data_IF_263514992837
#
_entry.id   IF_263514992837
#
_cell.length_a   1.000
_cell.length_b   1.000
_cell.length_c   1.000
_cell.angle_alpha   90.00
_cell.angle_beta   90.00
_cell.angle_gamma   90.00
#
_symmetry.space_group_name_H-M   'P 1'
#
loop_
_entity.id
_entity.type
_entity.pdbx_description
1 polymer ?
#
# COMPACT_ATOMS: atom_id res chain seq x y z
N UNK A 1 -11.52 17.05 -14.20
CA UNK A 1 -13.19 17.04 -15.32
C UNK A 1 -13.49 18.09 -15.51
N UNK A 2 -13.84 19.34 -16.55
CA UNK A 2 -15.29 19.89 -16.49
C UNK A 2 -16.32 19.20 -17.24
N UNK A 3 -17.30 19.01 -16.48
CA UNK A 3 -18.38 18.33 -16.44
C UNK A 3 -19.51 19.66 -16.99
N UNK A 4 -19.85 19.14 -18.44
CA UNK A 4 -20.52 20.27 -18.62
C UNK A 4 -22.22 19.47 -18.90
N UNK A 5 -23.11 20.00 -18.21
CA UNK A 5 -24.12 19.68 -19.01
C UNK A 5 -24.95 19.22 -20.43
N UNK A 6 -24.80 18.23 -20.27
CA UNK A 6 -24.97 16.97 -21.78
C UNK A 6 -26.17 17.04 -21.73
N UNK A 7 -26.82 17.19 -23.22
CA UNK A 7 -28.26 16.74 -23.80
C UNK A 7 -28.72 15.46 -23.25
N UNK A 8 -28.00 14.84 -22.74
CA UNK A 8 -28.53 13.44 -21.86
C UNK A 8 -28.71 13.85 -20.32
N UNK A 9 -28.74 14.64 -19.85
CA UNK A 9 -29.27 14.23 -18.38
C UNK A 9 -30.68 14.90 -18.34
N UNK A 10 -31.41 14.33 -17.85
CA UNK A 10 -32.45 13.88 -17.07
C UNK A 10 -32.58 14.49 -15.65
N UNK A 11 -32.80 15.06 -15.14
CA UNK A 11 -33.33 15.62 -14.04
C UNK A 11 -34.15 14.66 -13.53
N UNK A 12 -34.32 14.30 -12.34
CA UNK A 12 -35.17 13.37 -11.97
C UNK A 12 -36.55 14.08 -11.60
N UNK A 13 -37.75 13.70 -12.82
CA UNK A 13 -39.04 14.27 -13.47
C UNK A 13 -39.00 14.33 -14.89
N UNK A 14 -40.57 14.83 -15.12
CA UNK A 14 -40.18 14.94 -17.13
C UNK A 14 -40.05 15.97 -17.52
N UNK A 15 -39.63 17.12 -16.29
CA UNK A 15 -39.13 18.29 -17.13
C UNK A 15 -37.91 18.10 -17.46
N UNK A 16 -38.02 18.56 -18.88
CA UNK A 16 -36.36 19.30 -19.65
C UNK A 16 -36.51 20.58 -19.87
N UNK A 17 -35.84 21.35 -19.19
CA UNK A 17 -35.59 22.91 -19.37
C UNK A 17 -34.22 22.57 -20.90
N UNK A 18 -34.95 23.40 -21.70
CA UNK A 18 -34.53 23.59 -23.13
C UNK A 18 -34.55 24.92 -23.53
N UNK A 19 -33.51 25.11 -23.93
CA UNK A 19 -33.51 26.84 -25.09
C UNK A 19 -32.95 26.75 -25.58
N UNK A 20 -33.13 26.81 -27.30
CA UNK A 20 -32.79 26.35 -28.20
C UNK A 20 -32.23 24.91 -28.22
N UNK A 21 -32.87 24.16 -27.77
CA UNK A 21 -32.89 22.28 -28.62
C UNK A 21 -31.91 21.93 -27.53
N UNK A 22 -30.82 22.92 -26.40
CA UNK A 22 -30.16 22.61 -25.89
C UNK A 22 -30.58 22.13 -23.90
N UNK A 23 -30.54 21.38 -23.09
CA UNK A 23 -30.41 21.22 -21.87
C UNK A 23 -29.78 22.30 -20.97
N UNK A 24 -30.79 23.22 -20.12
CA UNK A 24 -30.42 24.35 -19.36
C UNK A 24 -31.13 24.52 -18.03
N UNK A 25 -30.40 24.71 -16.59
CA UNK A 25 -30.66 24.70 -15.84
C UNK A 25 -31.33 26.50 -15.83
N UNK A 26 -32.73 25.89 -14.59
CA UNK A 26 -33.60 26.93 -14.16
C UNK A 26 -32.96 28.19 -13.37
N UNK A 27 -33.59 29.11 -13.29
CA UNK A 27 -33.06 30.27 -12.03
C UNK A 27 -33.11 29.62 -11.04
N UNK A 28 -32.55 30.04 -9.84
CA UNK A 28 -32.58 29.38 -8.25
C UNK A 28 -31.27 28.99 -8.02
N UNK A 29 -30.91 28.31 -6.72
CA UNK A 29 -30.58 27.56 -6.20
C UNK A 29 -30.69 25.72 -6.56
N UNK A 30 -29.50 26.01 -6.63
CA UNK A 30 -29.16 24.36 -6.96
C UNK A 30 -28.35 23.61 -6.03
N UNK A 31 -28.52 22.06 -5.77
CA UNK A 31 -27.41 21.26 -5.21
C UNK A 31 -26.76 20.15 -6.19
N UNK A 32 -25.50 20.13 -6.32
CA UNK A 32 -24.66 19.44 -7.33
C UNK A 32 -24.48 18.43 -6.26
N UNK A 33 -24.42 16.74 -6.06
CA UNK A 33 -24.12 15.29 -5.54
C UNK A 33 -22.95 14.64 -6.26
N UNK A 34 -21.84 14.28 -5.66
CA UNK A 34 -21.24 13.21 -6.48
C UNK A 34 -21.93 12.27 -6.09
N UNK A 35 -22.29 11.47 -6.60
CA UNK A 35 -23.11 9.94 -6.63
C UNK A 35 -22.00 8.59 -6.83
N UNK A 36 -20.77 8.58 -6.98
CA UNK A 36 -20.01 7.81 -7.37
C UNK A 36 -18.61 8.61 -7.23
N UNK A 37 -17.31 8.20 -6.36
CA UNK A 37 -16.21 8.74 -6.73
C UNK A 37 -15.61 7.80 -7.56
N UNK A 38 -14.54 8.57 -8.32
CA UNK A 38 -12.84 7.63 -9.19
C UNK A 38 -12.79 6.57 -8.81
N UNK A 39 -12.19 5.56 -9.63
CA UNK A 39 -11.30 4.63 -8.83
C UNK A 39 -9.94 4.84 -7.72
N UNK A 40 -10.34 4.38 -7.09
CA UNK A 40 -8.86 4.39 -5.46
C UNK A 40 -9.24 5.90 -4.80
N UNK A 41 -10.53 6.71 -4.96
CA UNK A 41 -10.88 7.47 -4.01
C UNK A 41 -11.98 7.00 -3.28
N UNK A 42 -12.28 7.73 -2.04
CA UNK A 42 -13.59 7.65 -1.26
C UNK A 42 -14.85 8.51 -1.35
N UNK A 43 -15.60 8.16 -1.57
CA UNK A 43 -16.92 9.09 -1.71
C UNK A 43 -17.22 10.27 -0.62
N UNK A 44 -17.00 9.07 0.42
CA UNK A 44 -17.38 9.79 2.15
C UNK A 44 -16.13 10.53 2.23
N UNK A 45 -15.25 11.25 1.34
CA UNK A 45 -14.38 12.19 1.90
C UNK A 45 -13.91 12.94 0.92
N UNK A 46 -15.15 13.27 -0.01
CA UNK A 46 -15.19 14.48 -0.75
C UNK A 46 -15.27 15.88 0.15
N UNK A 47 -14.37 16.78 -0.39
CA UNK A 47 -14.64 18.05 0.43
C UNK A 47 -15.33 19.01 -0.72
N UNK A 48 -16.27 20.29 -0.28
CA UNK A 48 -16.03 21.27 -0.85
C UNK A 48 -15.21 21.94 -0.01
N UNK A 49 -14.41 22.81 -0.88
CA UNK A 49 -13.42 24.20 -0.42
C UNK A 49 -14.05 25.48 -0.65
N UNK A 50 -14.38 26.14 0.50
CA UNK A 50 -14.84 27.94 -0.30
C UNK A 50 -13.70 28.61 0.14
N UNK A 51 -12.70 28.90 -0.94
CA UNK A 51 -11.29 29.95 -0.53
C UNK A 51 -10.66 28.89 0.32
N UNK A 52 -10.43 29.91 2.12
CA UNK A 52 -9.31 28.89 2.77
C UNK A 52 -9.97 28.05 3.50
N UNK A 53 -11.09 27.77 3.56
CA UNK A 53 -12.17 26.79 4.47
C UNK A 53 -11.99 25.42 4.31
N UNK A 54 -11.53 24.90 5.40
CA UNK A 54 -11.46 23.17 5.20
C UNK A 54 -12.83 22.66 5.59
N UNK A 55 -13.79 22.85 6.11
CA UNK A 55 -15.26 22.80 6.12
C UNK A 55 -15.63 21.76 5.13
N UNK A 56 -15.42 20.59 5.83
CA UNK A 56 -16.44 19.55 5.48
C UNK A 56 -17.93 19.59 5.15
N UNK A 57 -18.25 19.51 4.08
CA UNK A 57 -19.52 19.24 3.19
C UNK A 57 -20.01 18.52 2.30
N UNK A 58 -20.63 17.17 3.20
CA UNK A 58 -20.53 15.70 2.91
C UNK A 58 -21.21 15.89 1.01
N UNK A 59 -20.53 15.81 0.70
CA UNK A 59 -20.63 15.62 -1.29
C UNK A 59 -21.98 16.96 -1.98
N UNK A 60 -22.26 17.52 -1.30
CA UNK A 60 -23.43 18.70 -1.78
C UNK A 60 -22.68 19.44 -1.95
N UNK A 61 -22.80 20.31 -3.34
CA UNK A 61 -22.18 21.65 -3.63
C UNK A 61 -23.79 22.15 -3.99
N UNK A 62 -23.52 23.27 -3.54
CA UNK A 62 -24.58 24.50 -3.58
C UNK A 62 -24.11 25.61 -4.86
N UNK A 63 -24.53 25.89 -5.65
CA UNK A 63 -24.70 26.65 -6.99
C UNK A 63 -25.87 27.36 -6.87
N UNK A 64 -26.38 28.69 -7.89
CA UNK A 64 -27.03 29.71 -7.80
C UNK A 64 -27.00 30.10 -9.76
N UNK A 65 -27.98 30.04 -10.35
CA UNK A 65 -27.98 30.64 -11.48
C UNK A 65 -29.36 31.65 -11.07
N UNK A 66 -28.73 32.78 -11.23
CA UNK A 66 -29.36 34.16 -11.38
C UNK A 66 -29.92 35.02 -12.49
N UNK A 67 -29.07 34.76 -13.65
CA UNK A 67 -29.46 35.59 -14.64
C UNK A 67 -29.36 34.65 -15.67
N UNK A 68 -30.00 35.08 -16.86
CA UNK A 68 -29.96 34.72 -18.05
C UNK A 68 -29.07 34.18 -18.68
N UNK A 69 -28.11 32.86 -19.52
CA UNK A 69 -27.26 32.78 -19.93
C UNK A 69 -25.69 32.62 -19.09
N UNK A 70 -26.46 32.58 -17.64
CA UNK A 70 -25.26 32.18 -16.77
C UNK A 70 -24.78 30.92 -16.74
N UNK A 71 -23.08 30.20 -16.77
CA UNK A 71 -22.60 29.38 -16.71
C UNK A 71 -22.23 29.52 -15.06
N UNK A 72 -22.83 29.02 -14.47
CA UNK A 72 -22.47 27.94 -12.89
C UNK A 72 -21.52 26.95 -12.79
N UNK A 73 -19.97 27.94 -12.62
CA UNK A 73 -19.34 26.73 -12.16
C UNK A 73 -18.68 26.52 -11.19
N UNK A 74 -18.61 25.37 -10.85
CA UNK A 74 -18.17 24.88 -9.58
C UNK A 74 -16.88 24.49 -9.34
N UNK A 75 -15.67 25.26 -10.26
CA UNK A 75 -14.20 24.73 -9.87
C UNK A 75 -13.41 26.17 -10.62
N UNK A 76 -12.65 26.89 -9.89
CA UNK A 76 -11.83 27.92 -10.69
C UNK A 76 -11.99 28.84 -8.83
N UNK A 77 -10.77 30.00 -9.32
CA UNK A 77 -10.34 30.52 -7.77
C UNK A 77 -10.96 31.29 -7.29
N UNK A 78 -12.26 31.27 -7.33
CA UNK A 78 -13.56 31.90 -6.63
C UNK A 78 -14.54 31.23 -6.30
N UNK A 79 -14.58 30.03 -6.36
CA UNK A 79 -15.73 28.77 -6.37
C UNK A 79 -15.16 27.98 -5.57
N UNK A 80 -15.85 26.53 -5.62
CA UNK A 80 -15.83 25.63 -5.08
C UNK A 80 -14.96 24.58 -5.55
N UNK A 81 -14.09 23.84 -4.83
CA UNK A 81 -13.33 22.89 -5.64
C UNK A 81 -13.32 21.70 -4.68
N UNK A 82 -13.46 20.43 -5.47
CA UNK A 82 -13.46 19.39 -5.48
C UNK A 82 -12.41 18.30 -5.03
N UNK A 83 -12.42 17.58 -4.13
CA UNK A 83 -11.18 16.88 -3.55
C UNK A 83 -11.68 15.72 -2.61
N UNK A 84 -11.23 14.62 -3.68
CA UNK A 84 -11.53 13.18 -2.95
C UNK A 84 -10.34 12.31 -1.90
N UNK A 85 -11.02 11.56 -0.82
CA UNK A 85 -9.59 11.25 -0.23
C UNK A 85 -9.18 10.07 -1.24
N UNK A 86 -7.75 9.76 -1.39
CA UNK A 86 -7.46 8.03 -2.05
C UNK A 86 -7.60 7.42 -0.62
N UNK A 87 -8.38 5.83 -1.02
CA UNK A 87 -8.07 5.07 -0.42
C UNK A 87 -6.79 4.88 -0.11
N UNK A 88 -6.82 4.06 0.91
CA UNK A 88 -5.40 3.87 2.27
C UNK A 88 -5.06 2.53 2.51
N UNK A 89 -4.53 1.76 2.93
CA UNK A 89 -4.31 0.29 3.03
C UNK A 89 -2.92 0.14 3.70
N UNK A 90 -2.37 -0.99 4.22
CA UNK A 90 -1.30 -1.74 4.85
C UNK A 90 -1.27 -2.88 4.15
N UNK A 91 -0.18 -3.64 4.57
CA UNK A 91 1.08 -4.88 4.21
C UNK A 91 1.01 -5.69 5.67
N UNK A 92 0.81 -6.91 5.62
CA UNK A 92 1.70 -7.58 6.67
C UNK A 92 2.30 -9.56 6.04
N UNK A 93 3.81 -9.41 6.40
CA UNK A 93 4.21 -10.32 5.73
C UNK A 93 4.50 -11.45 7.16
N UNK A 94 4.98 -12.73 7.01
CA UNK A 94 4.85 -13.77 7.56
C UNK A 94 6.77 -14.34 7.23
N UNK A 95 7.75 -13.74 7.95
CA UNK A 95 9.15 -14.99 7.61
C UNK A 95 8.98 -16.01 8.62
N UNK A 96 10.05 -17.31 7.40
CA UNK A 96 9.94 -18.23 8.02
C UNK A 96 11.11 -19.16 7.68
N UNK A 97 11.71 -20.15 8.87
CA UNK A 97 12.46 -21.21 8.15
C UNK A 97 12.43 -22.40 6.82
N UNK A 98 13.76 -21.51 5.97
CA UNK A 98 13.38 -22.83 5.40
C UNK A 98 13.29 -24.74 5.06
N UNK A 99 13.96 -24.97 5.91
CA UNK A 99 14.02 -26.43 6.43
C UNK A 99 13.10 -26.38 7.16
N UNK A 100 12.60 -25.64 8.49
CA UNK A 100 11.95 -26.24 9.15
C UNK A 100 10.11 -25.96 8.66
N UNK A 101 10.23 -25.11 7.88
CA UNK A 101 8.99 -24.46 7.79
C UNK A 101 8.21 -23.62 8.55
N UNK A 102 8.48 -23.55 9.92
CA UNK A 102 8.58 -22.72 10.72
C UNK A 102 8.29 -21.50 11.05
N UNK A 103 7.85 -20.71 12.02
CA UNK A 103 7.87 -19.58 12.28
C UNK A 103 9.14 -19.11 13.30
N UNK A 104 9.72 -20.52 13.96
CA UNK A 104 10.92 -20.18 14.51
C UNK A 104 12.19 -21.03 14.08
N UNK A 105 12.81 -19.74 14.47
CA UNK A 105 14.73 -19.85 14.25
C UNK A 105 15.10 -21.42 14.64
N UNK A 106 16.11 -21.79 13.89
CA UNK A 106 17.10 -22.83 14.47
C UNK A 106 18.35 -22.39 15.28
N UNK A 107 18.86 -22.85 16.29
CA UNK A 107 19.80 -22.26 16.87
C UNK A 107 19.95 -21.70 17.89
N UNK A 108 20.93 -21.06 17.38
CA UNK A 108 21.07 -19.16 17.65
C UNK A 108 20.51 -18.35 16.66
N UNK A 109 20.24 -19.08 15.46
CA UNK A 109 19.81 -17.65 14.44
C UNK A 109 17.63 -17.19 14.88
N UNK A 110 18.27 -15.99 14.31
CA UNK A 110 16.33 -15.03 14.44
C UNK A 110 15.89 -15.05 13.01
N UNK A 111 14.82 -15.11 13.33
CA UNK A 111 13.66 -14.55 12.10
C UNK A 111 13.76 -12.77 11.61
N UNK A 112 14.11 -12.20 13.44
CA UNK A 112 13.92 -10.75 14.04
C UNK A 112 15.13 -9.50 12.53
N UNK A 113 14.17 -8.84 12.33
CA UNK A 113 15.39 -7.94 11.74
C UNK A 113 15.80 -8.22 10.38
N UNK A 114 14.73 -8.58 9.37
CA UNK A 114 14.49 -9.29 8.17
C UNK A 114 14.23 -7.77 7.24
N UNK A 115 14.84 -7.18 7.02
CA UNK A 115 14.58 -6.07 6.10
C UNK A 115 13.98 -6.18 4.64
N UNK A 116 12.68 -5.45 4.37
CA UNK A 116 12.04 -5.28 2.99
C UNK A 116 11.31 -3.92 2.70
N UNK A 117 11.85 -4.09 1.27
CA UNK A 117 11.81 -3.13 0.14
C UNK A 117 10.24 -3.41 0.12
N UNK A 118 8.79 -1.81 0.51
CA UNK A 118 8.09 -2.06 -0.21
C UNK A 118 8.27 -1.05 -1.55
N UNK A 119 8.05 -1.09 -2.79
CA UNK A 119 8.34 -0.62 -4.28
C UNK A 119 7.05 -0.05 -5.10
N UNK A 120 6.42 1.15 -5.63
CA UNK A 120 5.94 1.25 -5.95
C UNK A 120 5.90 0.43 -7.33
N UNK A 121 4.46 0.25 -8.09
CA UNK A 121 4.27 -0.54 -9.47
C UNK A 121 3.46 0.81 -10.13
N UNK A 122 2.71 1.62 -9.38
CA UNK A 122 1.88 2.24 -9.55
C UNK A 122 2.97 3.64 -10.98
N UNK A 123 1.44 3.46 -12.36
CA UNK A 123 2.34 4.79 -13.29
C UNK A 123 2.47 5.93 -12.58
N UNK A 124 1.54 6.85 -11.71
CA UNK A 124 1.56 7.50 -11.14
C UNK A 124 2.07 7.74 -9.56
N UNK A 125 2.75 8.72 -9.85
CA UNK A 125 3.31 9.02 -8.09
C UNK A 125 2.79 9.09 -7.26
N UNK A 126 2.96 8.11 -6.25
CA UNK A 126 2.43 7.75 -4.68
C UNK A 126 2.16 9.11 -3.86
N UNK A 127 1.97 9.53 -2.31
CA UNK A 127 2.01 9.96 -1.58
C UNK A 127 2.48 9.64 -0.49
N UNK A 128 3.40 8.80 0.31
CA UNK A 128 3.56 8.36 1.49
C UNK A 128 4.25 9.10 2.40
N UNK A 129 3.73 8.96 3.47
CA UNK A 129 4.42 9.79 4.35
C UNK A 129 4.58 11.58 3.93
N UNK A 130 4.00 12.26 3.46
CA UNK A 130 4.35 13.33 2.86
C UNK A 130 4.97 13.54 2.08
N UNK A 131 5.87 12.67 1.43
CA UNK A 131 6.70 12.44 0.01
C UNK A 131 6.16 11.46 -1.07
N UNK A 132 6.59 12.51 -1.97
CA UNK A 132 5.95 11.46 -3.43
C UNK A 132 7.43 11.00 -3.94
N UNK A 133 6.21 9.30 -4.29
CA UNK A 133 7.12 8.15 -4.60
C UNK A 133 6.73 7.94 -6.41
N UNK A 134 7.91 7.85 -7.17
CA UNK A 134 7.23 7.06 -8.87
C UNK A 134 7.44 6.19 -8.35
N UNK A 135 6.82 5.11 -10.02
CA UNK A 135 7.29 3.79 -10.08
C UNK A 135 8.71 3.32 -9.90
N UNK A 136 8.78 2.29 -9.36
CA UNK A 136 10.23 1.90 -8.91
C UNK A 136 10.98 2.28 -8.09
N UNK A 137 10.50 3.36 -7.22
CA UNK A 137 10.98 3.71 -5.97
C UNK A 137 10.55 3.11 -4.60
N UNK A 138 11.38 2.68 -3.69
CA UNK A 138 11.13 2.22 -2.37
C UNK A 138 10.14 3.22 -2.00
N UNK A 139 8.80 2.96 -1.53
CA UNK A 139 8.02 3.88 -0.47
C UNK A 139 8.29 3.74 0.69
N UNK A 140 8.54 2.59 1.12
CA UNK A 140 8.96 2.12 2.26
C UNK A 140 10.03 1.40 2.81
N UNK A 141 10.50 1.08 4.13
CA UNK A 141 11.10 -0.08 4.36
C UNK A 141 10.51 -1.11 5.68
N UNK A 142 10.11 -2.01 6.02
CA UNK A 142 9.91 -2.86 6.75
C UNK A 142 10.56 -3.71 7.75
N UNK A 143 10.60 -4.03 9.12
CA UNK A 143 11.15 -4.85 9.15
C UNK A 143 10.38 -6.20 10.33
N UNK A 144 11.27 -7.38 10.10
CA UNK A 144 10.45 -8.35 11.26
C UNK A 144 10.40 -7.64 12.26
N UNK A 145 9.99 -8.58 13.41
CA UNK A 145 9.66 -8.66 14.94
C UNK A 145 10.72 -10.24 14.99
N UNK A 146 10.70 -10.41 16.51
CA UNK A 146 11.16 -11.71 17.12
C UNK A 146 10.06 -12.52 16.84
N UNK A 147 8.99 -12.80 15.74
CA UNK A 147 8.33 -13.75 15.22
C UNK A 147 8.35 -13.77 14.02
N UNK A 148 8.93 -12.86 13.28
CA UNK A 148 9.01 -13.16 12.00
C UNK A 148 8.14 -12.37 11.27
N UNK A 149 7.30 -11.54 11.76
CA UNK A 149 5.99 -10.90 11.17
C UNK A 149 6.61 -9.07 10.88
N UNK A 150 6.52 -8.87 10.16
CA UNK A 150 6.39 -7.43 9.47
C UNK A 150 5.08 -6.39 9.24
N UNK A 151 4.69 -5.73 9.35
CA UNK A 151 3.10 -5.07 9.28
C UNK A 151 3.41 -3.56 9.40
N UNK A 152 2.67 -2.84 8.09
CA UNK A 152 2.66 -1.83 8.49
C UNK A 152 1.43 -0.85 9.34
N UNK A 153 0.73 0.58 8.97
CA UNK A 153 -0.26 0.51 9.20
C UNK A 153 -1.16 0.58 8.48
N UNK A 154 -2.59 0.57 8.47
CA UNK A 154 -3.70 0.48 7.63
C UNK A 154 -3.75 1.63 6.68
N UNK A 155 -3.62 2.54 6.82
CA UNK A 155 -3.67 3.70 6.38
C UNK A 155 -2.00 4.30 5.69
N UNK A 156 -1.39 3.68 5.36
CA UNK A 156 0.27 4.13 4.70
C UNK A 156 0.25 4.14 3.35
N UNK A 157 -0.41 3.22 2.98
CA UNK A 157 0.27 2.97 1.02
C UNK A 157 -1.18 3.36 0.58
N UNK A 158 -1.37 4.05 -0.25
CA UNK A 158 -2.72 4.99 -1.21
C UNK A 158 -3.05 3.65 -1.99
N UNK A 159 -4.20 3.90 -2.73
CA UNK A 159 -4.61 3.11 -3.74
C UNK A 159 -3.61 2.42 -4.77
N UNK A 160 -3.39 1.37 -5.41
CA UNK A 160 -2.39 0.92 -6.55
C UNK A 160 -1.55 -0.52 -6.03
N UNK A 161 -0.82 -0.74 -6.76
CA UNK A 161 -0.20 -1.64 -6.86
C UNK A 161 1.09 -1.67 -6.49
N UNK A 162 1.82 -2.77 -5.53
CA UNK A 162 3.35 -2.34 -4.78
C UNK A 162 4.03 -3.57 -5.57
N UNK A 163 5.10 -4.02 -5.27
CA UNK A 163 5.68 -5.21 -4.95
C UNK A 163 6.65 -5.18 -3.71
N UNK A 164 6.98 -6.41 -2.70
CA UNK A 164 7.72 -6.39 -1.74
C UNK A 164 9.13 -7.10 -2.52
N UNK A 165 10.80 -6.99 -1.56
CA UNK A 165 11.67 -7.04 -1.85
C UNK A 165 12.37 -7.17 -0.68
N UNK A 166 12.51 -8.33 -0.47
CA UNK A 166 14.07 -8.62 0.94
C UNK A 166 15.17 -8.47 1.09
N UNK A 167 15.54 -7.05 1.47
CA UNK A 167 17.11 -6.48 1.32
C UNK A 167 17.97 -6.34 1.95
N UNK A 168 17.52 -8.02 3.23
CA UNK A 168 18.64 -7.87 4.23
C UNK A 168 17.70 -9.08 4.83
N UNK A 169 18.28 -10.05 5.21
CA UNK A 169 18.18 -11.59 5.74
C UNK A 169 18.35 -11.42 7.26
N UNK A 170 17.85 -12.08 7.99
CA UNK A 170 17.83 -11.88 9.44
C UNK A 170 18.98 -12.73 9.82
N UNK A 171 19.61 -12.32 11.31
CA UNK A 171 20.92 -12.88 11.10
C UNK A 171 20.52 -14.47 11.56
N UNK A 172 21.92 -15.62 10.67
CA UNK A 172 21.37 -16.60 10.71
C UNK A 172 21.26 -17.17 9.69
N UNK A 173 20.32 -16.61 8.70
CA UNK A 173 20.27 -16.64 7.06
C UNK A 173 21.01 -15.92 6.15
N UNK A 174 20.49 -16.93 5.23
CA UNK A 174 21.29 -16.47 3.79
C UNK A 174 19.87 -15.44 3.43
N UNK A 175 20.94 -14.58 2.20
CA UNK A 175 19.66 -13.57 1.20
C UNK A 175 19.44 -14.37 -0.15
N UNK A 176 20.03 -15.53 -0.39
CA UNK A 176 19.83 -15.96 -2.16
C UNK A 176 18.74 -16.19 -2.72
N UNK A 177 17.68 -16.53 -1.81
CA UNK A 177 16.43 -16.94 -2.11
C UNK A 177 15.35 -15.56 -1.99
N UNK A 178 15.55 -14.29 -1.78
CA UNK A 178 14.63 -13.27 -1.77
C UNK A 178 13.84 -13.16 -3.09
N UNK A 179 12.38 -13.62 -2.57
CA UNK A 179 11.25 -14.04 -3.64
C UNK A 179 10.69 -12.20 -3.31
N UNK A 180 10.31 -11.83 -4.11
CA UNK A 180 9.63 -10.95 -4.76
C UNK A 180 7.76 -10.92 -4.63
N UNK A 181 7.12 -10.05 -4.02
CA UNK A 181 6.16 -10.32 -3.50
C UNK A 181 5.00 -9.51 -4.13
N UNK A 182 4.38 -9.23 -5.03
CA UNK A 182 3.18 -8.35 -5.96
C UNK A 182 2.00 -8.30 -4.97
N UNK A 183 1.48 -7.28 -4.33
CA UNK A 183 -0.25 -6.67 -3.60
C UNK A 183 -0.38 -5.62 -4.40
N UNK A 184 -1.60 -5.58 -4.10
CA UNK A 184 -2.29 -4.57 -4.14
C UNK A 184 -3.09 -4.01 -3.22
N UNK A 185 -3.54 -2.44 -2.88
CA UNK A 185 -4.43 -1.83 -1.73
C UNK A 185 -5.74 -1.66 -2.70
N UNK A 186 -6.69 -1.93 -2.00
CA UNK A 186 -7.74 -1.89 -2.77
C UNK A 186 -8.78 -1.11 -1.93
N UNK A 187 -8.90 -1.70 -0.60
CA UNK A 187 -9.53 -1.58 0.46
C UNK A 187 -9.21 -0.34 1.29
N UNK A 188 -9.81 0.67 1.71
CA UNK A 188 -9.75 1.58 2.87
C UNK A 188 -9.80 1.54 4.44
N UNK A 189 -8.51 1.67 4.52
CA UNK A 189 -8.42 0.82 6.01
C UNK A 189 -8.26 -0.71 6.10
N UNK A 190 -7.80 -1.35 5.33
CA UNK A 190 -7.86 -2.50 5.25
C UNK A 190 -5.84 -2.83 5.39
N UNK A 191 -5.57 -3.66 5.97
CA UNK A 191 -3.98 -4.93 6.07
C UNK A 191 -3.99 -6.02 4.85
N UNK A 192 -3.73 -5.47 3.85
CA UNK A 192 -3.46 -7.27 2.75
C UNK A 192 -2.64 -7.83 3.99
N UNK A 193 -3.05 -9.10 3.99
CA UNK A 193 -2.26 -10.20 4.21
C UNK A 193 -1.70 -11.10 3.86
N UNK A 194 -0.41 -10.72 3.85
CA UNK A 194 0.07 -12.38 3.14
C UNK A 194 0.84 -12.96 3.56
N UNK A 195 0.14 -13.62 4.99
CA UNK A 195 1.03 -14.82 5.87
C UNK A 195 0.41 -16.16 5.56
N UNK A 196 -0.46 -15.82 4.27
CA UNK A 196 -0.66 -17.66 3.98
C UNK A 196 0.16 -17.74 3.32
N UNK A 197 -0.03 -19.42 3.09
CA UNK A 197 0.96 -20.46 2.66
C UNK A 197 1.56 -20.26 1.37
N UNK A 198 0.87 -19.35 0.18
CA UNK A 198 1.44 -19.13 -0.98
C UNK A 198 2.08 -17.57 -1.27
N UNK A 199 2.02 -17.19 0.64
CA UNK A 199 3.37 -15.85 0.53
C UNK A 199 4.36 -15.53 1.49
N UNK A 200 4.02 -17.22 2.07
CA UNK A 200 5.74 -17.34 3.14
C UNK A 200 6.75 -17.04 2.85
N UNK A 201 7.54 -16.37 3.09
CA UNK A 201 9.03 -15.83 2.73
C UNK A 201 9.80 -16.84 3.18
N UNK A 202 10.96 -18.06 3.03
CA UNK A 202 11.80 -18.80 3.44
C UNK A 202 13.04 -18.16 3.25
N UNK A 203 14.22 -18.39 3.96
CA UNK A 203 15.02 -18.18 4.09
C UNK A 203 15.95 -19.52 4.75
N UNK A 204 17.01 -19.68 4.04
CA UNK A 204 18.06 -21.30 4.68
C UNK A 204 18.89 -20.19 5.26
N UNK A 205 19.33 -21.13 6.34
CA UNK A 205 20.05 -21.00 7.59
C UNK A 205 21.61 -21.38 7.02
N UNK A 206 22.05 -20.63 7.55
CA UNK A 206 23.99 -20.84 7.27
C UNK A 206 23.70 -21.98 8.27
N UNK A 207 25.18 -22.76 7.31
CA UNK A 207 25.32 -24.15 7.47
C UNK A 207 27.23 -23.85 7.48
N UNK A 208 27.74 -25.16 8.54
CA UNK A 208 29.36 -24.63 8.26
C UNK A 208 29.71 -26.11 8.76
N UNK A 209 31.22 -26.77 8.41
CA UNK A 209 31.38 -27.92 8.62
C UNK A 209 32.26 -27.72 9.77
N UNK A 210 32.60 -29.19 10.19
CA UNK A 210 33.44 -29.27 11.38
C UNK A 210 34.55 -30.06 11.00
N UNK A 211 35.96 -29.19 10.99
CA UNK A 211 37.37 -30.78 10.21
C UNK A 211 38.35 -30.77 11.57
N UNK A 212 38.80 -31.62 12.37
CA UNK A 212 39.34 -31.81 13.34
C UNK A 212 40.31 -33.15 12.94
N UNK A 213 41.68 -32.66 13.61
CA UNK A 213 42.66 -33.99 13.45
C UNK A 213 43.15 -34.33 15.17
N UNK A 214 43.00 -35.29 15.16
CA UNK A 214 43.43 -36.08 16.89
C UNK A 214 44.90 -36.18 16.24
N UNK A 215 45.96 -36.11 17.66
CA UNK A 215 47.56 -36.47 17.06
C UNK A 215 47.62 -36.72 19.04
N UNK A 216 48.46 -37.91 18.84
CA UNK A 216 49.32 -38.81 19.78
C UNK A 216 50.31 -37.56 20.63
N UNK A 217 50.02 -36.80 21.76
CA UNK A 217 51.02 -36.18 22.70
C UNK A 217 52.33 -36.52 23.22
N UNK A 218 52.93 -37.13 22.74
CA UNK A 218 54.24 -37.93 22.95
C UNK A 218 55.08 -38.20 21.64
N UNK A 219 53.94 -38.60 20.05
CA UNK A 219 54.08 -38.97 19.04
C UNK A 219 54.58 -38.30 18.08
N UNK A 220 53.19 -37.53 17.96
CA UNK A 220 52.63 -36.67 16.99
C UNK A 220 51.81 -37.16 15.80
N UNK A 221 51.61 -38.41 15.77
CA UNK A 221 51.03 -39.07 14.79
C UNK A 221 49.81 -38.86 14.72
N UNK A 222 48.64 -39.03 13.36
CA UNK A 222 47.42 -38.74 13.90
C UNK A 222 47.34 -40.43 14.24
N UNK A 223 46.27 -39.96 14.78
CA UNK A 223 45.25 -41.01 15.90
C UNK A 223 43.92 -41.44 15.15
N UNK A 224 43.54 -42.85 14.71
CA UNK A 224 42.57 -43.06 13.35
C UNK A 224 41.21 -43.18 14.79
N UNK A 225 40.31 -43.57 14.37
CA UNK A 225 39.04 -44.23 15.10
C UNK A 225 39.05 -43.42 16.68
N UNK A 226 39.13 -41.76 16.70
CA UNK A 226 39.00 -41.55 18.06
C UNK A 226 37.55 -40.60 18.09
N UNK A 227 36.63 -41.52 18.91
CA UNK A 227 35.15 -40.67 18.77
C UNK A 227 34.78 -39.12 19.47
N UNK A 228 34.06 -38.37 18.70
CA UNK A 228 33.84 -36.91 18.86
C UNK A 228 32.78 -37.15 19.45
N UNK A 229 31.89 -36.38 20.34
CA UNK A 229 30.66 -36.11 20.61
C UNK A 229 30.63 -34.65 19.79
N UNK A 230 30.19 -34.00 19.10
CA UNK A 230 29.16 -32.79 18.87
C UNK A 230 28.20 -32.23 19.77
N UNK A 231 28.49 -30.89 20.88
CA UNK A 231 26.92 -30.85 21.67
C UNK A 231 26.46 -29.34 21.30
N UNK A 232 25.29 -28.89 21.21
CA UNK A 232 24.97 -28.33 21.54
C UNK A 232 24.18 -26.90 22.57
#
# INVERSE_FOLDING_TARGET
YVTKLADAYKVSGDAFYTQNEKSVLPLGTLTVEETKAPDGYLLDGAYMQEGDSTEQIKGMYLTQITEDGELAVLSGSNQYSVSDQVIRGGVKIQKRDMETKDTKAQGSATLKDAAFAIISLNENPVLVEGKLYKKNETVKTIQTGIDGIATTTADLLPYGKYKLEETKAPEGYLTDDAKEIEFSITENGKIVDLTDESHFIYNQIKRGDLEGVKIGSGTHKRLANVPFKIMS
#
